data_IF_630299236574
#
_entry.id   IF_630299236574
#
_cell.length_a   1.000
_cell.length_b   1.000
_cell.length_c   1.000
_cell.angle_alpha   90.00
_cell.angle_beta   90.00
_cell.angle_gamma   90.00
#
_symmetry.space_group_name_H-M   'P 1'
#
loop_
_entity.id
_entity.type
_entity.pdbx_description
1 polymer ?
#
# COMPACT_ATOMS: atom_id res chain seq x y z
N UNK A 1 16.41 6.72 35.93
CA UNK A 1 15.54 6.59 35.00
C UNK A 1 15.51 5.87 34.28
N UNK A 2 15.25 4.55 34.24
CA UNK A 2 15.10 2.91 33.91
C UNK A 2 13.54 2.99 32.70
N UNK A 3 12.65 3.53 32.76
CA UNK A 3 11.39 3.51 32.01
C UNK A 3 11.98 4.22 30.75
N UNK A 4 12.30 5.16 30.69
CA UNK A 4 12.32 5.67 29.96
C UNK A 4 13.55 5.62 29.01
N UNK A 5 15.01 4.96 29.33
CA UNK A 5 15.08 4.14 28.92
C UNK A 5 14.59 2.56 27.81
N UNK A 6 14.21 1.89 29.17
CA UNK A 6 13.13 0.77 28.32
C UNK A 6 12.50 1.33 26.92
N UNK A 7 11.70 2.56 27.12
CA UNK A 7 10.17 3.07 26.01
C UNK A 7 11.69 3.23 25.27
N UNK A 8 12.45 4.39 25.21
CA UNK A 8 14.05 4.25 24.15
C UNK A 8 13.76 2.85 23.49
N UNK A 9 14.07 1.88 23.99
CA UNK A 9 15.17 0.86 23.54
C UNK A 9 13.60 0.01 22.48
N UNK A 10 12.59 0.00 23.39
CA UNK A 10 11.40 -0.52 22.15
C UNK A 10 11.24 0.78 20.89
N UNK A 11 11.06 1.86 20.94
CA UNK A 11 11.23 2.60 20.03
C UNK A 11 12.47 2.08 19.02
N UNK A 12 13.69 2.42 19.46
CA UNK A 12 14.59 2.05 18.83
C UNK A 12 14.21 0.85 17.83
N UNK A 13 13.74 -0.08 18.00
CA UNK A 13 13.57 -1.57 17.64
C UNK A 13 12.53 -1.53 16.51
N UNK A 14 11.28 -1.05 16.60
CA UNK A 14 9.92 -0.90 16.11
C UNK A 14 9.99 0.57 15.07
N UNK A 15 10.87 1.75 15.26
CA UNK A 15 10.51 2.76 14.69
C UNK A 15 11.17 1.99 12.78
N UNK A 16 12.08 1.47 12.93
CA UNK A 16 12.88 1.02 11.66
C UNK A 16 11.98 0.38 10.76
N UNK A 17 11.02 -0.58 11.75
CA UNK A 17 9.80 -1.51 11.17
C UNK A 17 8.61 -0.77 10.46
N UNK A 18 8.31 0.03 11.07
CA UNK A 18 7.30 0.75 11.40
C UNK A 18 7.38 1.76 10.17
N UNK A 19 8.41 2.69 10.40
CA UNK A 19 8.89 4.15 9.37
C UNK A 19 8.98 3.56 8.08
N UNK A 20 9.48 1.84 7.72
CA UNK A 20 10.10 1.94 6.41
C UNK A 20 8.71 1.00 5.80
N UNK A 21 8.15 0.47 6.71
CA UNK A 21 6.66 -0.28 6.40
C UNK A 21 6.11 0.96 5.72
N UNK A 22 5.90 2.49 6.52
CA UNK A 22 5.31 3.44 6.08
C UNK A 22 5.62 4.26 5.03
N UNK A 23 7.07 4.28 4.64
CA UNK A 23 7.87 4.56 3.61
C UNK A 23 7.65 4.03 1.94
N UNK A 24 7.30 2.58 2.29
CA UNK A 24 6.94 1.10 1.13
C UNK A 24 5.41 2.01 0.42
N UNK A 25 4.59 2.18 1.63
CA UNK A 25 3.37 2.25 1.21
C UNK A 25 3.14 3.85 0.36
N UNK A 26 3.91 4.53 0.78
CA UNK A 26 3.45 6.11 0.49
C UNK A 26 4.28 6.20 -0.76
N UNK A 27 5.95 5.35 -1.01
CA UNK A 27 6.36 5.21 -2.48
C UNK A 27 4.94 4.73 -3.80
N UNK A 28 4.63 3.65 -3.03
CA UNK A 28 3.73 2.63 -3.19
C UNK A 28 2.75 3.55 -4.13
N UNK A 29 2.11 4.41 -3.08
CA UNK A 29 0.76 5.22 -3.56
C UNK A 29 1.11 6.50 -4.75
N UNK A 30 2.32 6.90 -4.90
CA UNK A 30 2.77 7.76 -6.07
C UNK A 30 2.56 7.10 -6.84
N UNK A 31 3.65 5.84 -6.94
CA UNK A 31 3.24 5.04 -8.09
C UNK A 31 2.52 4.95 -8.78
N UNK A 32 1.31 4.58 -7.83
CA UNK A 32 -0.01 3.68 -8.80
C UNK A 32 -0.92 5.51 -9.13
N UNK A 33 -0.37 6.02 -8.26
CA UNK A 33 -1.11 7.34 -8.43
C UNK A 33 -0.66 7.98 -10.22
N UNK A 34 0.40 7.88 -10.28
CA UNK A 34 1.25 8.22 -11.54
C UNK A 34 0.71 7.31 -12.88
N UNK A 35 1.02 5.69 -12.70
CA UNK A 35 0.30 4.96 -13.30
C UNK A 35 -0.96 4.73 -14.17
N UNK A 36 -1.99 5.00 -12.60
CA UNK A 36 -3.42 5.52 -13.22
C UNK A 36 -3.36 6.62 -14.17
N UNK A 37 -2.64 7.92 -13.52
CA UNK A 37 -2.68 9.09 -14.91
C UNK A 37 -2.50 8.99 -16.29
N UNK A 38 -1.11 8.18 -15.89
CA UNK A 38 -0.46 7.89 -17.53
C UNK A 38 -1.67 7.14 -18.00
N UNK A 39 -1.89 6.22 -17.98
CA UNK A 39 -2.81 4.78 -18.73
C UNK A 39 -4.05 5.52 -18.35
N UNK A 40 -4.58 6.70 -18.21
CA UNK A 40 -5.60 7.21 -18.25
C UNK A 40 -6.91 6.58 -17.67
N UNK A 41 -6.32 6.09 -16.52
CA UNK A 41 -8.00 5.29 -15.91
C UNK A 41 -8.74 6.18 -15.24
N UNK A 42 -9.53 5.71 -14.97
CA UNK A 42 -10.78 6.51 -14.13
C UNK A 42 -10.66 5.97 -12.81
N UNK A 43 -10.22 5.07 -12.54
CA UNK A 43 -9.63 4.64 -11.02
C UNK A 43 -8.97 5.84 -10.18
N UNK A 44 -9.55 5.81 -9.04
CA UNK A 44 -9.53 6.79 -8.14
C UNK A 44 -8.43 5.59 -6.82
N UNK A 45 -8.12 6.27 -6.06
CA UNK A 45 -7.48 6.31 -4.49
C UNK A 45 -8.14 6.79 -3.62
N UNK A 46 -9.25 6.44 -2.68
CA UNK A 46 -9.94 6.84 -2.11
C UNK A 46 -9.20 6.74 -0.36
N UNK A 47 -8.48 5.99 -0.18
CA UNK A 47 -8.38 5.73 1.40
C UNK A 47 -6.79 4.81 1.18
N UNK A 48 -6.27 5.25 2.23
CA UNK A 48 -4.96 4.23 3.11
C UNK A 48 -5.01 4.05 4.44
N UNK A 49 -5.16 2.74 4.52
CA UNK A 49 -5.02 2.07 6.18
C UNK A 49 -3.69 1.08 5.96
N UNK A 50 -3.06 1.94 7.04
CA UNK A 50 -1.64 1.14 7.47
C UNK A 50 -1.16 0.52 6.03
N UNK A 51 -1.28 -0.87 5.72
CA UNK A 51 -0.89 -0.97 4.43
C UNK A 51 -1.37 -1.86 3.28
N UNK A 52 -2.69 -1.47 3.45
CA UNK A 52 -3.87 -1.60 2.88
C UNK A 52 -4.12 0.18 1.74
N UNK A 53 -4.33 -0.53 0.42
CA UNK A 53 -5.03 0.86 -0.44
C UNK A 53 -6.10 0.56 -0.84
N UNK A 54 -7.37 1.25 -0.92
CA UNK A 54 -8.57 1.22 -0.98
C UNK A 54 -9.00 2.52 -2.19
N UNK A 55 -9.18 1.61 -3.72
CA UNK A 55 -9.46 2.52 -5.11
C UNK A 55 -11.36 2.03 -5.46
N UNK A 56 -11.65 3.32 -6.31
CA UNK A 56 -12.75 3.05 -6.79
C UNK A 56 -13.04 3.27 -7.90
N UNK A 57 -13.65 2.76 -8.93
CA UNK A 57 -13.24 2.46 -10.54
C UNK A 57 -14.47 1.77 -10.90
N UNK A 58 -14.58 2.04 -12.32
CA UNK A 58 -15.52 1.39 -13.12
C UNK A 58 -15.14 -0.07 -12.92
N UNK A 59 -15.92 -0.89 -13.04
CA UNK A 59 -16.26 -2.12 -13.60
C UNK A 59 -15.54 -2.53 -14.57
N UNK A 60 -15.32 -1.95 -15.61
CA UNK A 60 -14.76 -2.19 -16.67
C UNK A 60 -13.17 -2.43 -16.80
N UNK A 61 -12.68 -1.85 -15.41
CA UNK A 61 -11.25 -1.51 -15.26
C UNK A 61 -10.76 -1.85 -14.30
N UNK A 62 -11.51 -3.12 -13.64
CA UNK A 62 -11.19 -4.11 -12.58
C UNK A 62 -9.49 -4.53 -12.83
N UNK A 63 -9.95 -5.62 -13.79
CA UNK A 63 -9.21 -6.54 -13.95
C UNK A 63 -7.39 -5.74 -14.00
N UNK A 64 -7.51 -4.72 -15.46
CA UNK A 64 -6.08 -4.13 -15.35
C UNK A 64 -5.85 -3.13 -14.03
N UNK A 65 -6.68 -2.49 -13.81
CA UNK A 65 -6.14 -1.77 -12.29
C UNK A 65 -5.60 -2.66 -11.47
N UNK A 66 -6.45 -3.91 -11.34
CA UNK A 66 -5.72 -4.93 -9.76
C UNK A 66 -4.49 -5.51 -10.20
N UNK A 67 -4.05 -5.97 -11.44
CA UNK A 67 -2.90 -6.32 -11.81
C UNK A 67 -1.79 -5.04 -11.79
N UNK A 68 -2.01 -4.13 -11.99
CA UNK A 68 -1.23 -2.48 -12.05
C UNK A 68 -0.85 -2.44 -10.36
N UNK A 69 -1.84 -2.11 -9.56
CA UNK A 69 -1.72 -2.19 -8.13
C UNK A 69 -1.17 -3.31 -7.87
N UNK A 70 -1.45 -4.02 -8.36
CA UNK A 70 -0.59 -5.71 -8.05
C UNK A 70 0.91 -5.30 -7.68
N UNK A 71 1.06 -5.05 -9.21
CA UNK A 71 2.60 -5.15 -9.53
C UNK A 71 3.57 -4.29 -8.75
N UNK A 72 2.57 -2.85 -9.13
CA UNK A 72 3.41 -1.72 -8.41
C UNK A 72 3.69 -1.74 -6.88
N UNK A 73 3.06 -2.46 -6.64
CA UNK A 73 3.03 -2.69 -5.07
C UNK A 73 4.12 -3.80 -4.18
N UNK A 74 4.26 -4.66 -5.45
CA UNK A 74 4.98 -5.90 -4.46
C UNK A 74 5.92 -5.69 -5.23
N UNK A 75 6.42 -4.99 -6.26
CA UNK A 75 7.96 -3.87 -6.64
C UNK A 75 7.99 -2.97 -5.99
N UNK A 76 7.62 -2.17 -5.38
CA UNK A 76 7.72 -0.73 -5.18
C UNK A 76 9.51 -0.53 -4.84
N UNK A 77 9.99 -1.60 -3.70
CA UNK A 77 11.45 -1.36 -3.40
C UNK A 77 12.54 -2.70 -3.95
N UNK A 78 13.50 -2.66 -4.00
CA UNK A 78 13.94 -4.24 -3.73
C UNK A 78 14.49 -4.99 -2.49
N UNK A 79 13.75 -5.41 -2.27
CA UNK A 79 13.96 -5.84 -0.63
C UNK A 79 14.87 -7.60 -0.97
N UNK A 80 15.13 -8.06 0.35
CA UNK A 80 15.92 -8.99 0.29
C UNK A 80 14.94 -10.18 0.37
N UNK A 81 13.50 -9.76 0.41
CA UNK A 81 12.31 -11.27 0.65
C UNK A 81 10.96 -10.51 -0.23
N UNK A 82 10.34 -11.07 -0.61
CA UNK A 82 9.59 -10.56 -2.61
C UNK A 82 8.36 -9.92 -1.45
N UNK A 83 7.40 -8.50 -1.70
CA UNK A 83 6.66 -8.42 -1.20
C UNK A 83 5.30 -8.89 -1.84
N UNK A 84 4.13 -9.48 -0.77
CA UNK A 84 3.31 -10.18 -1.31
C UNK A 84 2.27 -8.93 -0.88
N UNK A 85 1.09 -9.10 -1.99
CA UNK A 85 0.13 -8.31 -2.08
C UNK A 85 -1.35 -8.92 -2.62
N UNK A 86 -2.47 -8.59 -2.11
CA UNK A 86 -3.32 -9.42 -2.13
C UNK A 86 -3.91 -8.65 -2.49
N UNK A 87 -5.23 -9.00 -3.01
CA UNK A 87 -6.43 -7.37 -3.97
C UNK A 87 -7.84 -8.89 -4.11
N UNK A 88 -8.65 -7.74 -3.69
CA UNK A 88 -10.01 -8.14 -3.05
C UNK A 88 -10.89 -7.01 -3.90
N UNK A 89 -11.89 -7.56 -4.80
CA UNK A 89 -13.01 -6.47 -5.28
C UNK A 89 -14.51 -6.63 -5.19
N UNK A 90 -15.08 -5.34 -4.77
CA UNK A 90 -16.34 -6.01 -4.10
C UNK A 90 -17.24 -4.66 -4.94
N UNK A 91 -18.77 -4.58 -4.18
CA UNK A 91 -19.93 -3.51 -4.82
C UNK A 91 -19.25 -2.60 -3.50
N UNK A 92 -18.82 -2.33 -2.10
CA UNK A 92 -18.50 -2.31 -1.16
C UNK A 92 -17.27 -2.75 -0.31
N UNK A 93 -16.57 -1.55 0.29
CA UNK A 93 -15.41 -2.33 1.51
C UNK A 93 -15.46 -3.33 2.26
N UNK A 94 -16.92 -3.95 2.64
CA UNK A 94 -17.38 -4.99 3.14
C UNK A 94 -16.98 -6.32 2.07
N UNK A 95 -17.20 -6.22 1.06
CA UNK A 95 -17.09 -7.16 0.36
C UNK A 95 -15.69 -7.26 -0.29
N UNK A 96 -15.13 -6.52 -0.28
CA UNK A 96 -13.74 -6.11 -1.01
C UNK A 96 -12.47 -6.56 0.23
N UNK A 97 -12.62 -7.52 0.72
CA UNK A 97 -12.39 -7.59 1.98
C UNK A 97 -10.82 -9.27 1.63
#
# INVERSE_FOLDING_TARGET
NKQVVAMAERAAINMPIQGTSADLIKMAMIRVAAALQEKKYQAQMILQVHDELVLDLPESEVAAVEALVKEIMSTVYPLKVPLQVNTAVGKNWLEAK
#
